data_IF_012271908115
#
_entry.id   IF_012271908115
#
_cell.length_a   1.000
_cell.length_b   1.000
_cell.length_c   1.000
_cell.angle_alpha   90.00
_cell.angle_beta   90.00
_cell.angle_gamma   90.00
#
_symmetry.space_group_name_H-M   'P 1'
#
loop_
_entity.id
_entity.type
_entity.pdbx_description
1 polymer ?
#
# COMPACT_ATOMS: atom_id res chain seq x y z
N UNK A 1 -21.43 1.01 -5.96
CA UNK A 1 -22.37 0.02 -5.02
C UNK A 1 -22.24 0.41 -3.58
N UNK A 2 -22.61 1.14 -2.87
CA UNK A 2 -23.16 1.73 -1.64
C UNK A 2 -24.11 0.77 -0.50
N UNK A 3 -24.78 -0.11 -0.95
CA UNK A 3 -25.89 -0.45 -0.74
C UNK A 3 -25.89 -1.75 0.12
N UNK A 4 -25.12 -1.97 1.21
CA UNK A 4 -25.04 -3.02 2.31
C UNK A 4 -24.22 -2.53 3.15
N UNK A 5 -23.71 -1.82 3.71
CA UNK A 5 -23.03 -1.36 5.13
C UNK A 5 -24.05 -1.44 5.90
N UNK A 6 -24.46 -2.15 6.54
CA UNK A 6 -25.34 -1.84 7.89
C UNK A 6 -24.31 -0.84 8.43
N UNK A 7 -25.41 0.20 9.38
CA UNK A 7 -24.72 1.00 10.01
C UNK A 7 -24.11 0.73 11.28
N UNK A 8 -24.35 -0.43 11.76
CA UNK A 8 -23.65 -1.08 13.07
C UNK A 8 -22.45 -1.24 12.60
N UNK A 9 -22.30 -1.93 11.46
CA UNK A 9 -20.79 -2.75 10.83
C UNK A 9 -20.17 -1.16 10.91
N UNK A 10 -20.39 -0.52 10.08
CA UNK A 10 -19.86 0.74 9.98
C UNK A 10 -19.22 1.69 11.83
N UNK A 11 -20.33 1.78 13.24
CA UNK A 11 -20.40 1.98 13.74
C UNK A 11 -19.28 0.64 14.69
N UNK A 12 -19.13 0.24 14.62
CA UNK A 12 -17.97 -1.18 15.02
C UNK A 12 -16.85 -0.94 14.67
N UNK A 13 -16.59 -0.76 13.02
CA UNK A 13 -15.38 -0.42 12.56
C UNK A 13 -14.94 1.28 13.53
N UNK A 14 -15.61 2.05 13.21
CA UNK A 14 -15.39 3.16 14.06
C UNK A 14 -15.11 3.28 15.15
N UNK A 15 -15.57 2.46 16.04
CA UNK A 15 -15.29 2.28 17.39
C UNK A 15 -13.57 1.95 17.74
N UNK A 16 -13.26 0.80 16.74
CA UNK A 16 -12.47 0.34 16.97
C UNK A 16 -10.97 1.08 16.57
N UNK A 17 -11.24 2.06 15.35
CA UNK A 17 -10.85 3.10 15.05
C UNK A 17 -10.47 4.40 15.58
N UNK A 18 -11.67 4.58 16.43
CA UNK A 18 -11.61 5.78 17.66
C UNK A 18 -10.42 5.39 18.76
N UNK A 19 -9.86 4.47 19.21
CA UNK A 19 -8.88 4.48 20.10
C UNK A 19 -7.58 4.92 19.35
N UNK A 20 -6.74 5.96 19.92
CA UNK A 20 -5.43 6.17 19.70
C UNK A 20 -4.29 5.02 19.91
N UNK A 21 -4.88 4.38 21.35
CA UNK A 21 -4.11 3.15 21.07
C UNK A 21 -3.55 2.52 19.94
N UNK A 22 -4.86 1.90 19.62
CA UNK A 22 -5.48 1.01 18.41
C UNK A 22 -4.76 1.48 17.43
N UNK A 23 -4.64 2.76 16.94
CA UNK A 23 -4.41 3.42 15.67
C UNK A 23 -2.85 3.50 15.98
N UNK A 24 -2.01 3.90 16.80
CA UNK A 24 -0.64 3.59 16.85
C UNK A 24 -0.09 2.41 16.87
N UNK A 25 -0.79 1.98 17.04
CA UNK A 25 -0.65 -0.32 17.07
C UNK A 25 -0.57 -0.39 15.24
N UNK A 26 -2.09 -0.24 14.60
CA UNK A 26 -2.35 -0.52 13.13
C UNK A 26 -0.82 0.55 12.74
N UNK A 27 -0.81 1.94 13.19
CA UNK A 27 0.11 2.54 11.86
C UNK A 27 1.45 1.97 11.82
N UNK A 28 1.99 1.19 12.70
CA UNK A 28 2.99 0.54 13.47
C UNK A 28 3.05 -0.71 12.80
N UNK A 29 1.86 -1.52 12.48
CA UNK A 29 2.17 -2.23 11.51
C UNK A 29 1.74 -2.33 10.08
N UNK A 30 1.60 -0.80 9.68
CA UNK A 30 1.45 -0.19 8.57
C UNK A 30 3.35 -0.40 7.92
N UNK A 31 4.48 0.35 8.98
CA UNK A 31 5.68 0.55 8.23
C UNK A 31 6.50 -1.07 8.41
N UNK A 32 5.67 -1.91 9.06
CA UNK A 32 6.66 -3.28 8.69
C UNK A 32 5.47 -4.07 8.58
N UNK A 33 5.61 -5.52 7.89
CA UNK A 33 4.91 -6.97 7.57
C UNK A 33 4.30 -7.24 9.02
N UNK A 34 5.15 -7.45 10.19
CA UNK A 34 4.63 -8.31 11.27
C UNK A 34 5.66 -7.62 12.68
N UNK A 35 5.02 -7.60 14.18
CA UNK A 35 5.68 -7.35 14.96
C UNK A 35 5.17 -7.91 16.06
N UNK A 36 6.03 -8.35 17.21
CA UNK A 36 5.90 -8.79 18.22
C UNK A 36 4.64 -8.31 19.50
N UNK A 37 4.35 -8.54 20.00
CA UNK A 37 3.18 -8.00 21.03
C UNK A 37 3.95 -6.73 22.13
N UNK A 38 5.33 -7.34 22.57
CA UNK A 38 6.34 -6.12 23.20
C UNK A 38 6.99 -5.43 21.95
N UNK A 39 6.80 -5.47 21.34
CA UNK A 39 7.61 -4.29 19.91
C UNK A 39 6.24 -3.41 19.99
N UNK A 40 5.00 -3.75 19.91
CA UNK A 40 3.99 -3.32 19.85
C UNK A 40 3.93 -2.40 21.18
N UNK A 41 4.06 -3.14 21.81
CA UNK A 41 3.70 -2.08 23.40
C UNK A 41 4.52 -1.01 23.50
N UNK A 42 5.72 -1.38 23.17
CA UNK A 42 7.36 -0.44 23.03
C UNK A 42 6.28 0.86 22.37
N UNK A 43 5.91 0.77 20.74
CA UNK A 43 5.87 1.55 20.02
C UNK A 43 4.30 2.41 20.23
N UNK A 44 3.70 1.80 21.22
CA UNK A 44 2.12 2.55 21.24
C UNK A 44 2.03 3.44 22.88
N UNK A 45 3.31 2.95 23.21
CA UNK A 45 3.62 3.24 24.97
C UNK A 45 2.98 2.55 25.54
N UNK A 46 2.22 1.88 25.95
CA UNK A 46 1.83 0.51 26.50
C UNK A 46 2.31 -0.42 27.34
N UNK A 47 1.64 -0.89 28.33
CA UNK A 47 2.06 -1.52 29.24
C UNK A 47 1.67 -3.17 28.45
N UNK A 48 2.65 -4.13 28.54
CA UNK A 48 2.16 -5.34 28.20
C UNK A 48 0.61 -6.07 28.37
N UNK A 49 0.22 -5.58 29.03
CA UNK A 49 -1.30 -6.12 29.23
C UNK A 49 -1.98 -5.22 28.83
N UNK A 50 -2.01 -3.95 28.02
CA UNK A 50 -2.82 -2.98 28.08
C UNK A 50 -2.31 -3.17 26.10
N UNK A 51 -1.21 -3.67 25.69
CA UNK A 51 -1.30 -3.84 24.25
C UNK A 51 -1.81 -5.02 24.11
N UNK A 52 -1.52 -6.35 24.80
CA UNK A 52 -2.79 -7.51 24.45
C UNK A 52 -3.97 -7.19 24.55
N UNK A 53 -4.64 -6.47 25.30
CA UNK A 53 -6.26 -6.36 25.19
C UNK A 53 -6.54 -5.65 23.57
N UNK A 54 -5.83 -4.75 23.16
CA UNK A 54 -5.42 -3.77 22.30
C UNK A 54 -5.81 -4.70 21.06
N UNK A 55 -4.53 -5.74 20.73
CA UNK A 55 -4.45 -6.77 19.83
C UNK A 55 -5.89 -7.79 20.27
N UNK A 56 -6.22 -8.03 21.19
CA UNK A 56 -7.11 -9.22 21.24
C UNK A 56 -8.58 -8.47 20.44
N UNK A 57 -8.93 -7.52 20.64
CA UNK A 57 -10.05 -6.25 20.31
C UNK A 57 -9.66 -6.63 18.51
N UNK A 58 -8.63 -6.67 18.41
CA UNK A 58 -8.20 -6.17 16.57
C UNK A 58 -8.09 -7.64 16.18
N UNK A 59 -7.56 -8.26 16.54
CA UNK A 59 -7.85 -10.11 16.27
C UNK A 59 -9.15 -10.92 15.99
N UNK A 60 -10.06 -10.34 16.73
CA UNK A 60 -11.46 -10.89 17.04
C UNK A 60 -12.32 -9.93 16.05
N UNK A 61 -11.90 -8.50 15.58
CA UNK A 61 -12.24 -8.09 14.25
C UNK A 61 -12.00 -8.12 13.46
N UNK A 62 -10.65 -9.18 13.07
CA UNK A 62 -10.18 -9.96 11.88
C UNK A 62 -9.16 -8.63 11.47
N UNK A 63 -8.80 -7.51 12.02
CA UNK A 63 -8.17 -6.94 11.53
C UNK A 63 -6.32 -7.16 11.34
N UNK A 64 -6.55 -7.64 12.19
CA UNK A 64 -5.31 -8.48 12.27
C UNK A 64 -4.70 -9.70 12.33
N UNK A 65 -3.23 -10.73 12.29
CA UNK A 65 -3.13 -11.75 11.74
C UNK A 65 -2.46 -12.09 13.34
N UNK A 66 -2.03 -13.30 13.51
CA UNK A 66 -0.85 -13.33 14.47
C UNK A 66 -0.53 -14.89 13.70
N UNK A 67 0.62 -14.93 13.80
CA UNK A 67 1.67 -16.10 13.42
C UNK A 67 2.92 -16.15 14.04
N UNK A 68 2.70 -17.54 14.80
CA UNK A 68 3.48 -18.43 15.70
C UNK A 68 5.20 -17.99 15.24
N UNK A 69 6.03 -17.66 15.12
CA UNK A 69 7.67 -18.34 14.97
C UNK A 69 8.11 -18.19 16.07
N UNK A 70 9.02 -19.62 16.11
CA UNK A 70 9.69 -20.17 17.21
C UNK A 70 9.02 -19.22 19.08
N UNK A 71 9.51 -19.13 19.94
CA UNK A 71 9.07 -18.39 21.12
C UNK A 71 8.06 -16.98 20.79
N UNK A 72 8.31 -16.55 19.91
CA UNK A 72 7.42 -15.12 19.68
C UNK A 72 5.82 -15.67 19.03
N UNK A 73 5.29 -14.23 19.10
CA UNK A 73 3.94 -14.67 18.31
C UNK A 73 4.26 -13.16 17.36
N UNK A 74 3.79 -12.81 16.35
CA UNK A 74 4.15 -11.94 15.04
C UNK A 74 2.58 -11.28 15.14
N UNK A 75 2.67 -10.49 14.83
CA UNK A 75 1.30 -9.56 14.49
C UNK A 75 1.52 -8.75 13.35
N UNK A 76 0.39 -8.78 12.47
CA UNK A 76 0.05 -8.48 10.97
C UNK A 76 -1.10 -7.88 10.34
N UNK A 77 -1.49 -7.02 9.80
CA UNK A 77 -2.78 -6.31 9.28
C UNK A 77 -3.09 -7.76 8.28
N UNK A 78 -4.53 -8.04 8.26
CA UNK A 78 -4.78 -9.29 7.38
C UNK A 78 -5.72 -8.53 6.40
N UNK A 79 -5.92 -7.95 6.78
CA UNK A 79 -6.97 -6.96 5.49
C UNK A 79 -6.50 -5.70 5.25
N UNK A 80 -6.30 -5.71 3.96
CA UNK A 80 -5.91 -4.40 2.82
C UNK A 80 -7.02 -3.49 3.00
N UNK A 81 -8.34 -3.79 3.22
CA UNK A 81 -9.60 -2.67 3.38
C UNK A 81 -9.03 -1.82 4.90
N UNK A 82 -8.81 -2.27 6.14
CA UNK A 82 -8.17 -1.62 7.05
C UNK A 82 -6.52 -0.92 6.96
N UNK A 83 -6.09 -1.57 6.54
CA UNK A 83 -4.93 -0.90 6.18
C UNK A 83 -5.15 0.79 5.38
N UNK A 84 -5.98 0.55 4.07
CA UNK A 84 -6.18 1.72 3.57
C UNK A 84 -7.11 2.64 4.03
N UNK A 85 -7.90 2.04 5.62
CA UNK A 85 -9.01 2.91 6.03
C UNK A 85 -8.01 3.93 7.37
N UNK A 86 -6.87 3.13 7.46
CA UNK A 86 -6.00 3.74 8.46
C UNK A 86 -4.71 4.81 7.81
N UNK A 87 -4.51 4.74 6.61
CA UNK A 87 -4.18 5.42 5.92
C UNK A 87 -4.86 6.90 4.98
N UNK A 88 -6.34 6.21 4.84
CA UNK A 88 -7.05 7.64 4.14
C UNK A 88 -7.31 8.42 5.60
N UNK A 89 -7.30 7.62 6.88
CA UNK A 89 -7.57 8.64 8.09
C UNK A 89 -6.99 9.69 8.59
N UNK A 90 -5.45 9.06 8.29
CA UNK A 90 -4.08 9.87 8.16
C UNK A 90 -4.54 10.88 7.34
N UNK A 91 -4.80 10.57 5.72
CA UNK A 91 -4.91 11.97 4.68
C UNK A 91 -5.46 12.70 5.42
N UNK A 92 -7.08 12.66 5.61
CA UNK A 92 -7.69 13.73 5.79
C UNK A 92 -7.31 14.93 6.69
N UNK A 93 -6.77 14.42 7.74
CA UNK A 93 -5.37 15.64 8.41
C UNK A 93 -4.77 16.47 7.90
N UNK A 94 -4.52 16.12 6.87
CA UNK A 94 -3.53 16.49 5.92
C UNK A 94 -4.02 17.30 4.74
N UNK A 95 -5.20 17.22 4.20
CA UNK A 95 -5.85 17.47 3.62
C UNK A 95 -6.77 18.85 3.85
N UNK A 96 -7.02 18.92 5.65
CA UNK A 96 -7.57 20.39 5.69
C UNK A 96 -6.40 21.98 5.85
N UNK A 97 -5.05 21.41 6.02
CA UNK A 97 -4.18 22.27 5.69
C UNK A 97 -3.34 22.81 4.57
N UNK A 98 -3.54 23.85 4.23
CA UNK A 98 -2.71 24.61 3.32
C UNK A 98 -1.22 24.55 4.20
N UNK A 99 -0.36 23.00 4.15
CA UNK A 99 0.56 22.51 5.08
C UNK A 99 1.65 23.34 3.89
N UNK A 100 1.97 24.34 4.23
CA UNK A 100 3.17 25.34 3.86
C UNK A 100 4.31 23.96 4.31
N UNK A 101 4.91 23.53 3.11
CA UNK A 101 6.03 22.14 3.05
C UNK A 101 6.11 21.22 4.54
N UNK A 102 5.30 20.92 5.03
CA UNK A 102 5.35 19.20 5.79
C UNK A 102 7.27 19.02 5.46
N UNK A 103 7.95 19.48 6.85
CA UNK A 103 9.62 18.86 6.66
C UNK A 103 8.99 17.41 6.12
N UNK A 104 9.93 17.01 4.96
CA UNK A 104 9.58 15.64 3.95
C UNK A 104 10.29 14.60 5.22
N UNK A 105 9.63 13.74 5.60
CA UNK A 105 10.58 12.65 6.42
C UNK A 105 11.76 12.29 6.42
N UNK A 106 12.82 12.42 6.96
CA UNK A 106 13.77 12.11 6.76
C UNK A 106 14.66 11.31 5.05
N UNK A 107 15.32 11.36 4.41
CA UNK A 107 15.30 10.79 2.82
C UNK A 107 16.34 9.60 3.26
N UNK A 108 16.63 8.98 4.36
CA UNK A 108 17.41 7.37 4.64
C UNK A 108 17.06 6.26 4.70
N UNK A 109 15.72 6.59 4.47
CA UNK A 109 15.23 4.81 5.00
C UNK A 109 14.78 4.37 2.74
N UNK A 110 15.16 3.37 3.05
CA UNK A 110 15.26 2.44 1.93
C UNK A 110 13.37 2.24 1.45
N UNK A 111 12.58 2.63 2.44
CA UNK A 111 11.55 2.27 2.17
C UNK A 111 10.69 3.31 1.45
N UNK A 112 11.48 4.50 1.22
CA UNK A 112 10.77 5.48 0.78
C UNK A 112 11.27 5.76 -1.00
N UNK A 113 12.30 4.65 -1.11
CA UNK A 113 12.49 4.44 -2.15
C UNK A 113 11.64 3.75 -3.30
N UNK A 114 11.31 2.34 -2.56
CA UNK A 114 10.47 1.25 -2.74
C UNK A 114 9.97 0.44 -2.18
N UNK A 115 8.72 0.10 -1.90
CA UNK A 115 8.35 -0.59 -0.76
C UNK A 115 6.73 -1.11 -1.52
N UNK A 116 6.20 -2.25 -0.46
CA UNK A 116 4.83 -2.72 -1.14
C UNK A 116 3.86 -1.96 -0.41
N UNK A 117 2.88 -1.35 -1.14
CA UNK A 117 1.49 -1.10 -0.42
C UNK A 117 0.66 -1.62 -0.43
N UNK A 118 0.38 -3.10 0.40
CA UNK A 118 -0.55 -4.04 0.29
C UNK A 118 -0.80 -4.66 -1.06
N UNK A 119 0.02 -5.32 -1.58
CA UNK A 119 0.13 -6.20 -2.70
C UNK A 119 0.73 -5.52 -3.80
N UNK A 120 0.62 -3.83 -3.89
CA UNK A 120 1.28 -2.75 -5.05
C UNK A 120 2.30 -2.29 -5.19
N UNK A 121 2.73 -1.56 -6.00
CA UNK A 121 4.31 -0.87 -5.71
C UNK A 121 3.84 0.36 -5.22
N UNK A 122 4.70 0.62 -3.87
CA UNK A 122 4.87 2.55 -3.76
C UNK A 122 5.50 2.71 -3.27
N UNK A 123 6.04 3.87 -2.87
CA UNK A 123 7.18 5.01 -3.11
C UNK A 123 7.31 5.51 -4.01
N UNK A 124 8.95 6.40 -4.12
CA UNK A 124 9.69 7.34 -5.15
C UNK A 124 9.48 6.72 -6.31
N UNK A 125 9.72 5.21 -6.76
CA UNK A 125 9.97 4.43 -7.58
C UNK A 125 8.10 4.57 -8.19
N UNK A 126 7.20 4.48 -7.69
CA UNK A 126 6.33 4.39 -8.02
C UNK A 126 5.22 5.22 -8.36
N UNK A 127 5.79 6.41 -7.69
CA UNK A 127 5.37 7.96 -8.11
C UNK A 127 5.80 8.22 -9.62
N UNK A 128 6.86 7.78 -9.82
CA UNK A 128 7.53 8.28 -10.53
C UNK A 128 7.28 7.64 -11.64
N UNK A 129 7.21 6.21 -11.72
CA UNK A 129 6.20 5.36 -12.43
C UNK A 129 4.49 5.79 -13.25
N UNK A 130 3.73 6.67 -12.35
CA UNK A 130 2.65 7.08 -12.15
C UNK A 130 2.70 8.14 -13.16
N UNK A 131 3.75 9.02 -12.56
CA UNK A 131 3.74 10.17 -13.51
C UNK A 131 4.09 9.83 -14.93
N UNK A 132 4.82 9.10 -15.47
CA UNK A 132 5.57 8.46 -16.38
C UNK A 132 4.66 8.13 -17.52
N UNK A 133 3.56 7.18 -16.55
CA UNK A 133 2.21 6.12 -17.69
C UNK A 133 1.50 7.90 -18.09
N UNK A 134 1.30 8.98 -16.97
CA UNK A 134 0.71 10.07 -17.41
C UNK A 134 1.31 11.01 -18.89
N UNK A 135 2.34 11.43 -18.51
CA UNK A 135 3.37 12.12 -19.46
C UNK A 135 3.56 11.50 -20.78
N UNK A 136 3.13 9.89 -21.43
CA UNK A 136 3.69 9.73 -22.04
C UNK A 136 2.04 9.23 -22.59
N UNK A 137 1.29 9.38 -22.26
CA UNK A 137 -0.22 8.72 -22.71
C UNK A 137 -0.27 7.67 -22.82
N UNK A 138 0.49 6.58 -21.76
CA UNK A 138 -0.06 5.43 -21.77
C UNK A 138 -1.40 5.03 -20.43
N UNK A 139 -1.60 6.60 -19.95
CA UNK A 139 -2.73 6.46 -18.94
C UNK A 139 -3.19 7.78 -19.18
N UNK A 140 -4.60 8.15 -19.57
CA UNK A 140 -5.15 9.28 -19.60
C UNK A 140 -6.40 9.13 -18.78
N UNK A 141 -6.52 10.79 -18.02
CA UNK A 141 -7.29 11.28 -16.69
C UNK A 141 -8.64 11.96 -17.74
N UNK A 142 -9.68 11.05 -17.12
CA UNK A 142 -11.04 11.45 -17.45
C UNK A 142 -11.45 12.19 -15.90
N UNK A 143 -11.69 13.47 -15.31
CA UNK A 143 -11.88 14.16 -14.06
C UNK A 143 -11.43 13.26 -13.09
N UNK A 144 -12.28 12.43 -12.40
CA UNK A 144 -11.65 11.50 -11.36
C UNK A 144 -11.17 10.23 -11.83
N UNK A 145 -11.54 9.32 -13.03
CA UNK A 145 -11.45 8.30 -13.63
C UNK A 145 -9.77 7.86 -14.13
N UNK A 146 -9.30 7.13 -14.23
CA UNK A 146 -8.20 7.07 -15.16
C UNK A 146 -8.61 5.41 -16.53
N UNK A 147 -7.64 5.86 -17.21
CA UNK A 147 -7.82 4.60 -17.78
C UNK A 147 -6.61 4.62 -19.35
N UNK A 148 -6.38 3.30 -19.49
CA UNK A 148 -4.81 3.24 -20.33
C UNK A 148 -5.41 3.51 -21.63
N UNK A 149 -4.41 4.55 -22.06
CA UNK A 149 -4.47 4.21 -23.32
C UNK A 149 -3.81 3.08 -24.15
N UNK A 150 -3.62 3.26 -25.77
CA UNK A 150 -3.08 1.88 -26.72
C UNK A 150 -2.01 2.08 -26.39
N UNK A 151 -0.97 2.50 -25.90
CA UNK A 151 0.78 2.01 -25.38
C UNK A 151 0.38 1.74 -24.29
N UNK A 152 -0.30 2.24 -23.77
CA UNK A 152 -0.65 1.44 -22.34
C UNK A 152 -1.22 -0.24 -22.22
N UNK A 153 -2.32 -0.64 -22.83
CA UNK A 153 -2.64 -1.75 -23.05
C UNK A 153 -1.53 -2.63 -23.35
N UNK A 154 -1.18 -2.29 -24.67
CA UNK A 154 0.27 -2.65 -25.26
C UNK A 154 1.21 -2.76 -24.56
N UNK A 155 2.29 -2.91 -24.02
CA UNK A 155 2.90 -2.61 -22.97
C UNK A 155 2.70 -3.29 -21.23
N UNK A 156 1.19 -3.11 -21.39
CA UNK A 156 1.33 -4.30 -19.59
C UNK A 156 0.39 -4.94 -20.39
N UNK A 157 0.14 -5.49 -21.70
CA UNK A 157 -0.53 -7.03 -22.05
C UNK A 157 1.14 -7.04 -22.43
N UNK A 158 1.95 -6.40 -22.70
CA UNK A 158 3.40 -7.64 -22.78
C UNK A 158 3.62 -7.77 -21.49
N UNK A 159 4.08 -6.84 -20.34
CA UNK A 159 4.42 -7.22 -19.13
C UNK A 159 3.59 -8.19 -18.51
N UNK A 160 2.39 -8.64 -18.33
CA UNK A 160 1.80 -8.76 -18.01
C UNK A 160 1.51 -10.50 -18.44
N UNK A 161 1.73 -10.77 -19.93
CA UNK A 161 1.57 -11.71 -20.89
C UNK A 161 -0.02 -11.99 -20.96
N UNK A 162 -0.55 -11.23 -21.11
CA UNK A 162 -1.91 -11.19 -20.95
C UNK A 162 -2.66 -10.34 -22.56
N UNK A 163 -3.92 -10.77 -22.97
CA UNK A 163 -4.06 -10.66 -24.39
C UNK A 163 -4.36 -9.08 -24.16
N UNK A 164 -3.83 -7.85 -25.18
CA UNK A 164 -4.91 -6.63 -25.26
C UNK A 164 -6.06 -6.56 -24.76
N UNK A 165 -7.15 -7.61 -24.55
CA UNK A 165 -8.26 -6.99 -24.12
C UNK A 165 -8.89 -7.55 -22.95
N UNK A 166 -7.71 -8.11 -22.21
CA UNK A 166 -7.89 -8.64 -20.65
C UNK A 166 -9.06 -7.51 -19.85
N UNK A 167 -10.02 -7.95 -19.22
CA UNK A 167 -10.56 -7.43 -18.28
C UNK A 167 -9.57 -6.49 -17.27
N UNK A 168 -8.25 -6.90 -17.08
CA UNK A 168 -7.43 -6.52 -15.62
C UNK A 168 -7.06 -4.56 -16.48
N UNK A 169 -7.09 -4.92 -17.88
CA UNK A 169 -6.18 -3.80 -18.19
C UNK A 169 -7.24 -2.78 -18.78
N UNK A 170 -8.83 -2.76 -18.95
CA UNK A 170 -9.82 -1.88 -18.86
C UNK A 170 -10.53 -1.53 -17.80
N UNK A 171 -10.18 -2.35 -16.88
CA UNK A 171 -10.72 -1.99 -15.72
C UNK A 171 -9.85 -1.35 -14.39
N UNK A 172 -8.91 -1.56 -14.74
CA UNK A 172 -7.82 -2.12 -13.34
C UNK A 172 -6.99 -0.40 -12.87
N UNK A 173 -7.11 0.27 -13.47
CA UNK A 173 -6.32 1.35 -13.05
C UNK A 173 -6.98 2.45 -12.05
N UNK A 174 -6.55 1.71 -10.66
CA UNK A 174 -7.01 2.94 -9.59
C UNK A 174 -5.76 3.60 -8.85
N UNK A 175 -5.91 4.65 -8.62
CA UNK A 175 -5.15 5.47 -8.06
C UNK A 175 -5.24 5.23 -6.75
N UNK A 176 -4.03 4.87 -6.27
CA UNK A 176 -3.93 4.60 -4.63
C UNK A 176 -3.23 5.96 -4.40
N UNK A 177 -3.10 6.29 -3.26
CA UNK A 177 -2.30 7.76 -2.65
C UNK A 177 -0.91 7.06 -1.41
N UNK A 178 0.12 7.72 -2.05
CA UNK A 178 1.33 7.52 -1.13
C UNK A 178 1.45 8.30 -0.27
N UNK A 179 1.15 7.71 0.93
CA UNK A 179 1.09 9.00 2.55
C UNK A 179 2.06 9.21 2.80
N UNK A 180 3.58 8.73 2.03
CA UNK A 180 5.06 9.19 2.71
C UNK A 180 5.50 10.23 1.56
N UNK A 181 5.02 10.18 0.38
CA UNK A 181 5.16 10.80 -1.02
C UNK A 181 4.11 11.94 -1.13
N UNK A 182 2.83 12.05 -0.56
CA UNK A 182 1.82 12.38 -0.53
C UNK A 182 1.27 12.48 -2.41
N UNK A 183 1.41 11.73 -2.66
CA UNK A 183 1.51 11.50 -4.45
C UNK A 183 0.69 10.12 -4.94
N UNK A 184 -0.02 9.75 -6.10
CA UNK A 184 -0.75 9.31 -6.33
C UNK A 184 0.57 7.97 -7.02
N UNK A 185 0.16 6.69 -7.09
CA UNK A 185 0.68 5.42 -7.52
C UNK A 185 -0.28 4.53 -8.01
N UNK A 186 0.35 3.27 -9.14
CA UNK A 186 -0.89 2.54 -9.36
C UNK A 186 -1.17 1.57 -8.09
N UNK A 187 -2.33 1.49 -8.21
CA UNK A 187 -3.02 0.32 -6.79
C UNK A 187 -3.80 -0.37 -7.61
N UNK A 188 -4.67 -0.84 -6.90
CA UNK A 188 -5.67 -1.30 -6.93
C UNK A 188 -5.83 -3.53 -8.11
N UNK A 189 -6.33 -4.06 -8.84
CA UNK A 189 -6.18 -5.30 -9.11
C UNK A 189 -4.89 -5.57 -10.10
N UNK A 190 -4.75 -3.78 -11.02
CA UNK A 190 -3.59 -4.14 -11.87
C UNK A 190 -2.70 -3.56 -11.14
N UNK A 191 -2.24 -2.77 -10.17
CA UNK A 191 -0.99 -2.62 -9.61
C UNK A 191 -0.78 -3.70 -9.04
N UNK A 192 -1.64 -4.62 -8.27
CA UNK A 192 -1.22 -5.50 -7.52
C UNK A 192 -0.29 -7.12 -8.98
N UNK A 193 -1.04 -6.99 -10.06
CA UNK A 193 -0.86 -7.76 -11.06
C UNK A 193 0.29 -7.17 -11.57
N UNK A 194 0.71 -6.20 -11.58
CA UNK A 194 2.05 -5.84 -12.10
C UNK A 194 3.38 -5.77 -11.51
N UNK A 195 2.76 -5.51 -9.59
CA UNK A 195 3.37 -5.95 -8.53
C UNK A 195 4.28 -7.47 -8.58
N UNK A 196 3.11 -8.58 -9.36
CA UNK A 196 3.65 -9.97 -9.08
C UNK A 196 4.31 -9.93 -10.54
N UNK A 197 3.92 -9.61 -11.64
CA UNK A 197 4.88 -9.85 -12.76
C UNK A 197 5.99 -9.28 -12.74
N UNK A 198 6.19 -8.12 -11.85
CA UNK A 198 7.88 -7.62 -11.54
C UNK A 198 8.36 -8.38 -10.81
N UNK A 199 8.17 -9.32 -10.25
CA UNK A 199 8.52 -10.53 -9.02
C UNK A 199 8.52 -11.34 -9.56
N UNK A 200 7.99 -12.10 -10.60
CA UNK A 200 7.98 -12.79 -11.71
C UNK A 200 9.39 -13.50 -12.86
N UNK A 201 9.70 -12.30 -12.53
CA UNK A 201 10.46 -11.39 -13.97
C UNK A 201 11.59 -11.04 -13.30
N UNK A 202 12.47 -11.15 -11.64
CA UNK A 202 12.76 -10.63 -10.95
C UNK A 202 13.73 -9.36 -10.90
N UNK A 203 12.57 -8.34 -11.37
CA UNK A 203 12.68 -7.13 -11.32
C UNK A 203 12.74 -6.09 -9.96
N UNK A 204 11.89 -6.87 -8.96
CA UNK A 204 11.95 -6.60 -7.49
C UNK A 204 12.05 -7.95 -7.22
N UNK A 205 12.72 -7.87 -5.54
CA UNK A 205 12.42 -8.65 -4.73
C UNK A 205 11.73 -8.09 -3.46
N UNK A 206 11.04 -8.55 -2.92
CA UNK A 206 10.56 -8.02 -1.61
C UNK A 206 11.31 -8.37 -1.03
N UNK A 207 11.43 -8.01 0.67
CA UNK A 207 12.52 -8.25 1.52
C UNK A 207 11.64 -8.74 3.11
N UNK A 208 12.05 -9.92 3.39
CA UNK A 208 11.17 -10.55 4.33
C UNK A 208 10.85 -9.74 5.50
N UNK A 209 9.57 -10.01 5.88
CA UNK A 209 9.20 -9.27 7.45
C UNK A 209 9.00 -7.76 7.47
N UNK A 210 9.52 -7.22 5.99
CA UNK A 210 9.35 -5.70 5.66
C UNK A 210 8.25 -5.19 4.58
N UNK A 211 7.85 -4.05 4.34
CA UNK A 211 7.36 -3.83 2.98
C UNK A 211 8.23 -3.46 1.90
N UNK A 212 9.83 -3.03 2.81
CA UNK A 212 10.56 -2.60 1.76
C UNK A 212 10.83 -3.81 0.43
N UNK A 213 10.75 -2.94 -0.66
CA UNK A 213 11.08 -3.50 -2.10
C UNK A 213 12.36 -3.04 -2.63
N UNK A 214 12.85 -4.13 -2.78
CA UNK A 214 14.17 -3.87 -3.72
C UNK A 214 14.40 -4.26 -5.08
N UNK A 215 14.98 -3.15 -6.39
CA UNK A 215 14.60 -3.64 -7.19
C UNK A 215 16.49 -4.02 -7.44
N UNK A 216 16.23 -4.94 -8.99
CA UNK A 216 17.73 -5.56 -9.69
C UNK A 216 18.25 -4.23 -10.41
N UNK A 217 19.64 -4.33 -10.14
CA UNK A 217 20.26 -3.06 -10.77
C UNK A 217 19.71 -2.85 -12.27
N UNK A 218 19.08 -1.54 -12.25
CA UNK A 218 18.84 -0.72 -13.30
C UNK A 218 17.23 -0.58 -13.59
N UNK A 219 16.61 -1.90 -12.92
CA UNK A 219 15.28 -2.19 -13.34
C UNK A 219 13.83 -1.10 -12.83
N UNK A 220 14.66 -0.47 -11.70
CA UNK A 220 13.86 0.70 -11.28
C UNK A 220 13.74 1.77 -12.14
N UNK A 221 15.12 2.28 -13.02
CA UNK A 221 14.89 3.04 -14.23
C UNK A 221 13.98 2.55 -15.36
N UNK A 222 13.78 1.38 -15.27
CA UNK A 222 13.24 0.43 -17.08
C UNK A 222 11.73 1.02 -16.69
N UNK A 223 11.65 0.79 -15.60
CA UNK A 223 10.29 0.47 -15.04
C UNK A 223 9.66 2.15 -14.94
N UNK A 224 10.55 3.24 -14.71
CA UNK A 224 10.13 4.46 -15.07
C UNK A 224 10.33 5.05 -16.60
N UNK A 225 11.27 4.35 -16.97
CA UNK A 225 11.09 4.55 -18.37
C UNK A 225 9.89 3.66 -19.48
N UNK A 226 9.06 3.35 -18.54
CA UNK A 226 8.23 2.38 -19.41
C UNK A 226 8.90 1.26 -20.70
N UNK A 227 10.17 0.56 -20.34
CA UNK A 227 10.89 -0.42 -20.96
C UNK A 227 10.77 -1.50 -20.43
N UNK A 228 9.72 -2.40 -20.87
CA UNK A 228 9.80 -4.08 -20.66
C UNK A 228 9.53 -5.05 -21.59
N UNK A 229 11.01 -4.83 -21.91
CA UNK A 229 11.01 -5.36 -23.47
C UNK A 229 12.46 -6.09 -23.17
N UNK A 230 12.92 -6.66 -22.35
CA UNK A 230 14.32 -7.47 -21.67
C UNK A 230 13.91 -8.75 -20.99
#
# INVERSE_FOLDING_TARGET
>A
MLTALAPDVLVDSAQLLGDHSRLKILWALLERRAYTAGELALVANLSASAASMHLAKLLEAGWIGVTPRGRHRYYSIVDDAVAHAVEAIGAIRLSGEKCRNPKRPNPGSHMRRARSCYGHLAGEVAVAFWDSLLERDWMQRDGKRFTLGADGVKGFSALLRCPPHDPILKTGVTPCMDWTERMLHLGGALGVRIFQALHERDWISPAPRSRLVTFAPGRDKDLVALAFDH
#
